data_IF_751620173659
#
_entry.id   IF_751620173659
#
_cell.length_a   1.000
_cell.length_b   1.000
_cell.length_c   1.000
_cell.angle_alpha   90.00
_cell.angle_beta   90.00
_cell.angle_gamma   90.00
#
_symmetry.space_group_name_H-M   'P 1'
#
loop_
_entity.id
_entity.type
_entity.pdbx_description
1 polymer ?
#
# COMPACT_ATOMS: atom_id res chain seq x y z
N UNK A 1 -15.01 40.20 -0.37
CA UNK A 1 -14.96 39.14 -0.71
C UNK A 1 -14.10 38.17 0.15
N UNK A 2 -14.14 36.99 0.82
CA UNK A 2 -13.21 36.46 1.45
C UNK A 2 -13.42 34.92 0.36
N UNK A 3 -11.97 34.58 -0.18
CA UNK A 3 -11.93 33.49 -0.86
C UNK A 3 -11.72 32.53 0.07
N UNK A 4 -12.43 31.43 -0.48
CA UNK A 4 -12.10 30.51 0.42
C UNK A 4 -11.09 29.78 0.09
N UNK A 5 -10.23 29.34 0.88
CA UNK A 5 -8.91 28.54 0.10
C UNK A 5 -9.23 27.75 0.30
N UNK A 6 -9.12 26.18 -1.30
CA UNK A 6 -9.14 24.76 -1.34
C UNK A 6 -8.07 24.12 -0.52
N UNK A 7 -8.69 23.72 0.77
CA UNK A 7 -7.73 22.78 1.25
C UNK A 7 -7.80 21.15 0.82
N UNK A 8 -7.73 20.75 -0.33
CA UNK A 8 -8.25 19.20 0.09
C UNK A 8 -6.72 18.44 -0.65
N UNK A 9 -6.87 17.67 -0.43
CA UNK A 9 -6.12 16.26 -0.36
C UNK A 9 -5.81 15.95 -1.92
N UNK A 10 -5.03 15.73 -2.57
CA UNK A 10 -5.04 15.20 -3.51
C UNK A 10 -4.42 14.31 -3.91
N UNK A 11 -4.97 12.67 -4.15
CA UNK A 11 -4.28 11.41 -4.27
C UNK A 11 -4.23 11.36 -6.12
N UNK A 12 -2.98 10.57 -6.31
CA UNK A 12 -2.25 10.53 -7.67
C UNK A 12 -2.24 8.99 -7.69
N UNK A 13 -3.02 8.68 -8.43
CA UNK A 13 -2.33 7.16 -9.00
C UNK A 13 -1.58 6.40 -10.29
N UNK A 14 -0.28 7.02 -10.18
CA UNK A 14 0.71 6.20 -11.47
C UNK A 14 0.77 5.07 -11.81
N UNK A 15 0.32 5.04 -13.14
CA UNK A 15 0.57 3.25 -13.71
C UNK A 15 1.67 2.96 -13.52
N UNK A 16 2.98 3.67 -13.92
CA UNK A 16 4.32 2.94 -13.87
C UNK A 16 5.44 4.21 -13.62
N UNK A 17 6.27 3.85 -13.49
CA UNK A 17 7.68 4.26 -12.80
C UNK A 17 8.23 6.16 -13.43
N UNK A 18 7.85 5.36 -14.44
CA UNK A 18 8.32 7.07 -15.31
C UNK A 18 7.10 7.71 -15.07
N UNK A 19 5.88 7.62 -14.98
CA UNK A 19 4.72 8.66 -14.63
C UNK A 19 5.04 9.64 -13.06
N UNK A 20 5.42 8.07 -12.14
CA UNK A 20 5.62 8.76 -10.64
C UNK A 20 6.33 9.21 -10.89
N UNK A 21 7.82 9.67 -11.32
CA UNK A 21 9.33 10.25 -11.53
C UNK A 21 9.13 11.61 -12.32
N UNK A 22 8.00 11.73 -13.32
CA UNK A 22 7.62 13.00 -13.70
C UNK A 22 7.11 14.10 -12.82
N UNK A 23 5.60 13.18 -12.02
CA UNK A 23 4.71 13.97 -11.21
C UNK A 23 6.02 14.59 -10.12
N UNK A 24 7.17 13.67 -9.55
CA UNK A 24 7.66 14.27 -8.54
C UNK A 24 8.29 15.28 -8.61
N UNK A 25 8.90 15.32 -10.12
CA UNK A 25 9.90 15.82 -10.60
C UNK A 25 8.57 17.70 -10.80
N UNK A 26 7.55 17.77 -11.31
CA UNK A 26 6.71 18.65 -11.40
C UNK A 26 6.47 19.48 -10.29
N UNK A 27 6.40 18.51 -9.32
CA UNK A 27 5.79 18.71 -7.58
C UNK A 27 7.05 19.24 -7.05
N UNK A 28 8.05 19.26 -7.11
CA UNK A 28 9.77 19.78 -6.91
C UNK A 28 9.66 21.16 -7.13
N UNK A 29 9.27 20.91 -8.76
CA UNK A 29 9.56 22.06 -9.15
C UNK A 29 8.91 23.09 -9.08
N UNK A 30 7.46 23.14 -8.61
CA UNK A 30 6.97 23.95 -8.20
C UNK A 30 6.62 24.17 -6.33
N UNK A 31 7.84 23.48 -5.76
CA UNK A 31 7.60 23.40 -4.38
C UNK A 31 6.67 22.86 -3.47
N UNK A 32 6.00 22.07 -3.93
CA UNK A 32 4.75 21.37 -3.56
C UNK A 32 5.51 20.29 -2.81
N UNK A 33 5.28 20.40 -1.53
CA UNK A 33 5.31 18.94 -0.51
C UNK A 33 4.03 17.85 -0.92
N UNK A 34 4.75 16.70 -1.13
CA UNK A 34 4.22 15.33 -1.44
C UNK A 34 4.27 14.55 -0.22
N UNK A 35 4.18 13.34 -0.03
CA UNK A 35 3.79 12.13 0.71
C UNK A 35 3.89 11.04 0.00
N UNK A 36 4.76 10.16 -0.27
CA UNK A 36 4.60 9.00 -0.98
C UNK A 36 4.55 7.56 0.18
N UNK A 37 3.28 7.33 -0.04
CA UNK A 37 2.70 6.46 1.24
C UNK A 37 3.38 5.22 0.03
N UNK A 38 4.45 4.59 0.17
CA UNK A 38 5.04 3.09 0.36
C UNK A 38 4.71 2.39 1.53
N UNK A 39 3.65 2.34 1.15
CA UNK A 39 2.88 1.40 2.33
C UNK A 39 3.57 -0.16 2.11
N UNK A 40 4.43 -0.90 2.78
CA UNK A 40 4.95 -1.74 2.95
C UNK A 40 3.40 -2.76 3.60
N UNK A 41 2.97 -3.76 3.47
CA UNK A 41 2.45 -4.43 3.68
C UNK A 41 2.49 -4.27 5.51
N UNK A 42 1.06 -3.85 6.16
CA UNK A 42 0.99 -3.44 7.67
C UNK A 42 2.25 -4.60 8.47
N UNK A 43 3.10 -4.11 9.03
CA UNK A 43 3.95 -5.05 10.05
C UNK A 43 3.06 -5.81 10.28
N UNK A 44 2.31 -5.71 11.05
CA UNK A 44 1.42 -7.17 11.81
C UNK A 44 0.88 -7.89 10.46
N UNK A 45 0.78 -7.43 9.51
CA UNK A 45 0.51 -8.62 8.67
C UNK A 45 1.94 -9.57 8.15
N UNK A 46 3.03 -8.66 8.03
CA UNK A 46 4.40 -9.48 7.79
C UNK A 46 4.71 -10.45 8.78
N UNK A 47 4.64 -9.69 10.38
CA UNK A 47 4.93 -10.66 11.37
C UNK A 47 3.89 -11.90 11.26
N UNK A 48 2.41 -11.89 11.39
CA UNK A 48 1.37 -13.55 10.79
C UNK A 48 1.97 -13.85 9.88
N UNK A 49 2.95 -13.28 8.11
CA UNK A 49 3.16 -14.36 7.51
C UNK A 49 4.76 -15.20 7.70
N UNK A 50 5.40 -14.32 8.19
CA UNK A 50 6.59 -14.75 8.86
C UNK A 50 6.25 -16.19 9.74
N UNK A 51 5.34 -15.93 10.89
CA UNK A 51 4.96 -17.19 11.54
C UNK A 51 4.36 -18.41 10.85
N UNK A 52 3.42 -18.12 9.99
CA UNK A 52 2.71 -18.76 8.98
C UNK A 52 3.65 -19.32 8.32
N UNK A 53 4.53 -19.03 8.05
CA UNK A 53 5.62 -19.50 7.09
C UNK A 53 6.22 -20.56 8.21
N UNK A 54 7.04 -20.56 9.14
CA UNK A 54 7.30 -21.28 9.68
C UNK A 54 6.68 -22.30 10.53
N UNK A 55 5.35 -22.60 10.66
CA UNK A 55 4.53 -23.63 10.93
C UNK A 55 4.25 -24.25 9.69
N UNK A 56 4.16 -23.84 8.36
CA UNK A 56 4.30 -24.71 7.51
C UNK A 56 5.66 -25.69 7.13
N UNK A 57 6.82 -24.87 7.83
CA UNK A 57 8.09 -25.47 7.46
C UNK A 57 8.06 -26.93 8.98
N UNK A 58 7.50 -26.73 10.17
CA UNK A 58 7.26 -27.37 11.31
C UNK A 58 5.53 -28.41 11.10
N UNK A 59 5.33 -28.58 9.40
CA UNK A 59 4.43 -29.33 9.29
C UNK A 59 2.70 -28.96 10.24
N UNK A 60 2.89 -27.70 10.89
CA UNK A 60 1.51 -27.31 11.54
C UNK A 60 0.58 -26.59 10.33
N UNK A 61 0.61 -27.36 9.67
CA UNK A 61 -1.06 -26.72 8.33
C UNK A 61 -1.92 -27.78 8.62
N UNK A 62 -2.88 -27.35 8.24
CA UNK A 62 -4.40 -27.70 7.98
C UNK A 62 -4.63 -27.84 6.57
N UNK A 63 -5.08 -29.02 6.30
CA UNK A 63 -5.66 -29.19 4.58
C UNK A 63 -7.16 -29.00 4.73
N UNK A 64 -8.10 -28.20 4.10
CA UNK A 64 -8.81 -28.06 3.89
C UNK A 64 -9.64 -28.62 2.58
N UNK A 65 -10.33 -28.76 2.65
CA UNK A 65 -11.19 -29.43 1.74
C UNK A 65 -12.15 -28.04 0.58
N UNK A 66 -12.63 -28.15 -0.46
CA UNK A 66 -12.84 -26.77 -0.96
C UNK A 66 -14.43 -26.98 -0.61
N UNK A 67 -15.07 -28.15 -0.54
CA UNK A 67 -16.57 -27.73 0.23
C UNK A 67 -16.46 -27.85 1.93
N UNK A 68 -15.30 -27.26 2.31
CA UNK A 68 -15.23 -26.81 4.28
C UNK A 68 -15.58 -25.65 3.61
N UNK A 69 -14.91 -24.48 3.00
CA UNK A 69 -14.48 -23.46 2.60
C UNK A 69 -16.12 -22.65 1.91
N UNK A 70 -16.91 -23.28 1.16
CA UNK A 70 -18.01 -22.77 0.46
C UNK A 70 -19.06 -23.44 1.05
N UNK A 71 -19.26 -23.02 2.58
CA UNK A 71 -20.45 -23.70 3.39
C UNK A 71 -21.37 -22.27 3.17
#
# INVERSE_FOLDING_TARGET
>A
MRNFEYMGTLIVHPENKEQLSALKAFMKAFNISFEENKQPYNAEFTAKMKVSKQQAKEGKTVKVNLDEVWK
#
